data_IF_984113917959
#
_entry.id   IF_984113917959
#
_cell.length_a   1.000
_cell.length_b   1.000
_cell.length_c   1.000
_cell.angle_alpha   90.00
_cell.angle_beta   90.00
_cell.angle_gamma   90.00
#
_symmetry.space_group_name_H-M   'P 1'
#
loop_
_entity.id
_entity.type
_entity.pdbx_description
1 polymer ?
#
# COMPACT_ATOMS: atom_id res chain seq x y z
N UNK A 1 2.49 -22.30 27.13
CA UNK A 1 1.89 -21.20 26.91
C UNK A 1 3.06 -21.25 25.76
N UNK A 2 2.79 -20.77 24.35
CA UNK A 2 3.25 -20.08 23.71
C UNK A 2 3.69 -18.28 24.04
N UNK A 3 5.06 -17.99 23.68
CA UNK A 3 5.61 -16.57 24.61
C UNK A 3 4.21 -16.01 23.86
N UNK A 4 4.20 -14.80 23.71
CA UNK A 4 3.56 -13.73 22.93
C UNK A 4 5.09 -12.88 21.92
N UNK A 5 4.35 -12.55 20.85
CA UNK A 5 5.35 -11.66 20.04
C UNK A 5 5.62 -10.28 20.63
N UNK A 6 6.93 -9.54 20.81
CA UNK A 6 7.35 -8.85 20.89
C UNK A 6 7.38 -7.66 20.12
N UNK A 7 6.48 -7.01 19.77
CA UNK A 7 6.68 -5.85 18.71
C UNK A 7 6.84 -4.77 19.06
N UNK A 8 8.08 -4.11 18.32
CA UNK A 8 8.39 -2.67 18.30
C UNK A 8 7.17 -1.94 17.05
N UNK A 9 7.20 -0.68 18.11
CA UNK A 9 6.24 0.41 16.80
C UNK A 9 7.58 1.75 16.52
N UNK A 10 7.79 1.79 15.26
CA UNK A 10 8.40 3.34 14.90
C UNK A 10 7.70 4.31 14.07
N UNK A 11 7.23 5.36 14.03
CA UNK A 11 6.14 6.50 13.60
C UNK A 11 5.45 6.34 14.67
N UNK A 12 5.14 6.93 15.76
CA UNK A 12 3.56 6.90 16.59
C UNK A 12 2.36 7.92 15.54
N UNK A 13 2.77 8.59 14.63
CA UNK A 13 1.47 9.02 14.33
C UNK A 13 0.57 7.93 13.14
N UNK A 14 1.34 7.04 12.55
CA UNK A 14 0.46 6.53 11.40
C UNK A 14 0.60 5.27 12.06
N UNK A 15 2.08 4.67 12.53
CA UNK A 15 1.85 3.64 13.90
C UNK A 15 1.08 3.19 14.93
N UNK A 16 0.34 4.28 14.91
CA UNK A 16 -0.34 3.97 16.29
C UNK A 16 -1.46 3.16 15.82
N UNK A 17 -1.96 3.20 15.29
CA UNK A 17 -3.00 2.31 14.30
C UNK A 17 -2.72 0.96 14.48
N UNK A 18 -2.24 0.14 14.15
CA UNK A 18 -1.31 -1.00 14.83
C UNK A 18 -0.74 -1.30 16.28
N UNK A 19 -0.22 -0.11 16.42
CA UNK A 19 0.12 0.05 18.29
C UNK A 19 -1.43 -0.59 18.67
N UNK A 20 -2.65 0.15 18.31
CA UNK A 20 -3.85 -0.36 19.07
C UNK A 20 -3.95 -1.66 18.96
N UNK A 21 -4.23 -2.50 17.77
CA UNK A 21 -4.31 -3.33 17.16
C UNK A 21 -3.06 -4.53 17.63
N UNK A 22 -1.81 -4.66 18.02
CA UNK A 22 -1.41 -5.25 18.87
C UNK A 22 -1.30 -4.72 19.86
N UNK A 23 -1.47 -4.02 20.87
CA UNK A 23 -1.73 -3.83 22.16
C UNK A 23 -3.11 -4.84 22.74
N UNK A 24 -4.13 -5.10 21.59
CA UNK A 24 -5.56 -6.02 22.20
C UNK A 24 -5.39 -7.10 21.53
N UNK A 25 -4.30 -7.61 20.58
CA UNK A 25 -4.40 -9.10 20.17
C UNK A 25 -3.42 -9.59 21.64
N UNK A 26 -4.10 -11.08 21.50
CA UNK A 26 -3.64 -11.90 22.61
C UNK A 26 -2.05 -12.37 22.12
N UNK A 27 -1.55 -12.73 21.29
CA UNK A 27 -0.53 -12.94 21.20
C UNK A 27 0.84 -11.91 21.09
N UNK A 28 0.09 -10.52 21.58
CA UNK A 28 1.40 -9.76 21.08
C UNK A 28 1.51 -8.88 21.76
N UNK A 29 2.86 -8.55 22.64
CA UNK A 29 3.10 -7.28 23.62
C UNK A 29 3.60 -6.59 22.78
N UNK A 30 3.36 -5.02 23.13
CA UNK A 30 4.04 -3.99 22.57
C UNK A 30 5.35 -3.66 23.45
N UNK A 31 6.35 -4.10 22.76
CA UNK A 31 7.50 -4.20 23.46
C UNK A 31 8.10 -3.09 23.56
N UNK A 32 8.24 -1.99 22.77
CA UNK A 32 8.45 -0.69 22.58
C UNK A 32 8.13 0.15 22.00
N UNK A 33 7.91 1.64 22.06
CA UNK A 33 7.44 2.78 20.84
C UNK A 33 8.93 3.26 20.75
N UNK A 34 8.94 4.07 19.16
CA UNK A 34 9.98 5.08 18.86
C UNK A 34 9.37 6.38 17.93
N UNK A 35 9.46 7.72 18.37
CA UNK A 35 9.27 8.80 17.45
C UNK A 35 10.31 9.66 18.15
N UNK A 36 11.11 10.51 16.94
CA UNK A 36 11.71 11.36 17.06
C UNK A 36 10.75 12.91 17.32
N UNK A 37 9.24 12.77 17.35
CA UNK A 37 8.44 13.70 17.73
C UNK A 37 8.02 13.09 19.29
N UNK A 38 8.53 14.27 20.49
CA UNK A 38 8.20 13.50 21.86
C UNK A 38 6.90 13.91 22.42
N UNK A 39 5.91 14.59 21.58
CA UNK A 39 5.08 15.03 21.44
C UNK A 39 3.89 13.38 21.20
N UNK A 40 4.25 13.06 20.12
CA UNK A 40 3.46 12.01 19.06
C UNK A 40 3.83 10.90 20.28
N UNK A 41 5.41 10.80 20.33
CA UNK A 41 5.73 9.51 21.51
C UNK A 41 4.72 9.24 23.06
N UNK A 42 4.95 10.95 22.90
CA UNK A 42 4.46 10.74 24.89
C UNK A 42 2.97 10.68 25.07
N UNK A 43 1.89 11.07 23.44
CA UNK A 43 0.84 10.54 23.23
C UNK A 43 0.76 9.05 23.85
N UNK A 44 1.11 8.44 22.32
CA UNK A 44 1.09 6.81 22.02
C UNK A 44 1.75 6.19 23.48
N UNK A 45 2.71 6.46 24.32
CA UNK A 45 2.86 6.30 25.54
C UNK A 45 1.56 6.25 26.73
N UNK A 46 1.28 7.43 26.80
CA UNK A 46 0.12 6.57 27.28
C UNK A 46 -1.25 6.12 27.00
N UNK A 47 -1.60 6.19 25.80
CA UNK A 47 -2.54 5.45 25.08
C UNK A 47 -2.17 3.96 25.45
N UNK A 48 -1.26 3.79 25.37
CA UNK A 48 -1.17 2.10 25.60
C UNK A 48 -0.29 1.73 26.98
N UNK A 49 -0.52 2.91 27.55
CA UNK A 49 -0.22 2.72 29.11
C UNK A 49 1.31 2.01 29.04
N UNK A 50 2.30 2.37 28.63
CA UNK A 50 3.99 2.04 28.90
C UNK A 50 4.72 2.78 29.54
N UNK A 51 5.74 1.77 30.31
CA UNK A 51 6.76 2.35 31.19
C UNK A 51 7.65 3.27 30.18
N UNK A 52 8.06 4.48 30.98
CA UNK A 52 9.07 5.30 30.50
C UNK A 52 10.62 4.62 29.50
N UNK A 53 10.92 3.56 30.13
CA UNK A 53 12.18 2.66 29.32
C UNK A 53 11.68 2.28 28.45
N UNK A 54 10.30 2.03 27.77
CA UNK A 54 9.89 1.07 26.69
C UNK A 54 9.64 2.68 25.45
N UNK A 55 10.26 3.86 25.66
CA UNK A 55 9.98 4.51 24.83
C UNK A 55 11.31 4.96 24.44
N UNK A 56 11.19 5.45 22.72
CA UNK A 56 12.74 5.53 22.02
C UNK A 56 12.47 7.33 21.61
N UNK A 57 13.37 8.02 21.40
CA UNK A 57 13.79 8.75 20.82
C UNK A 57 14.50 8.37 19.61
N UNK A 58 15.57 7.89 19.44
CA UNK A 58 16.38 6.96 18.66
C UNK A 58 16.05 5.85 18.01
N UNK A 59 16.08 5.20 16.47
CA UNK A 59 15.62 4.04 15.95
C UNK A 59 16.41 2.29 16.58
N UNK A 60 17.61 3.42 16.64
CA UNK A 60 18.61 2.28 17.05
C UNK A 60 19.05 1.48 17.84
N UNK A 61 18.08 2.86 18.77
CA UNK A 61 17.93 2.45 20.35
C UNK A 61 16.82 1.24 20.46
N UNK A 62 15.74 1.76 20.05
CA UNK A 62 14.32 0.01 19.98
C UNK A 62 15.00 -0.77 19.17
N UNK A 63 15.80 -0.72 18.13
CA UNK A 63 16.12 -2.23 17.81
C UNK A 63 17.46 -2.95 18.89
N UNK A 64 18.43 -2.12 19.32
CA UNK A 64 18.97 -2.25 20.39
C UNK A 64 18.64 -2.74 21.30
N UNK A 65 16.98 -2.62 22.08
CA UNK A 65 16.31 -2.87 23.02
C UNK A 65 16.32 -4.47 23.82
N UNK A 66 16.28 -4.82 25.49
CA UNK A 66 16.01 -5.16 25.78
C UNK A 66 14.75 -5.70 26.87
N UNK A 67 14.02 -6.68 26.77
CA UNK A 67 14.10 -7.86 25.82
C UNK A 67 14.50 -7.33 24.39
N UNK A 68 14.66 -8.29 23.56
CA UNK A 68 14.81 -8.10 21.96
C UNK A 68 13.48 -8.48 21.63
N UNK A 69 13.47 -7.57 20.30
CA UNK A 69 12.07 -7.32 19.61
C UNK A 69 12.02 -8.61 18.55
N UNK A 70 10.71 -8.93 18.18
CA UNK A 70 9.81 -10.24 17.71
C UNK A 70 9.96 -9.31 16.37
N UNK A 71 9.38 -8.57 16.32
CA UNK A 71 8.98 -7.86 14.87
C UNK A 71 8.89 -6.43 15.26
N UNK A 72 9.05 -5.49 14.19
CA UNK A 72 8.80 -4.00 14.04
C UNK A 72 8.11 -3.63 12.87
N UNK A 73 6.88 -2.11 13.21
CA UNK A 73 6.40 -2.55 12.50
C UNK A 73 6.64 -0.54 11.95
N UNK A 74 6.84 -0.22 10.62
CA UNK A 74 6.83 0.98 10.26
C UNK A 74 6.28 1.68 10.26
N UNK A 75 5.89 2.82 10.27
CA UNK A 75 5.04 3.87 10.16
C UNK A 75 5.69 5.23 10.07
N UNK A 76 7.10 5.70 9.86
CA UNK A 76 7.51 6.50 9.30
C UNK A 76 7.33 7.57 7.96
N UNK A 77 8.18 8.61 7.93
CA UNK A 77 7.90 9.24 6.66
C UNK A 77 8.52 8.42 5.57
N UNK A 78 8.28 8.23 4.53
CA UNK A 78 8.37 6.90 3.12
C UNK A 78 10.28 7.22 2.91
N UNK A 79 10.90 8.59 3.14
CA UNK A 79 12.19 8.52 3.30
C UNK A 79 12.88 7.33 4.21
N UNK A 80 12.29 7.34 5.06
CA UNK A 80 13.30 6.03 5.94
C UNK A 80 12.78 4.48 6.28
N UNK A 81 11.99 4.31 5.34
CA UNK A 81 11.06 2.99 5.60
C UNK A 81 12.41 1.77 4.86
N UNK A 82 13.26 2.35 3.66
CA UNK A 82 14.02 1.15 3.63
C UNK A 82 15.35 0.93 4.68
N UNK A 83 16.11 2.25 4.85
CA UNK A 83 16.81 1.92 5.77
C UNK A 83 16.15 1.46 7.57
N UNK A 84 15.36 1.45 7.93
CA UNK A 84 14.64 1.36 8.93
C UNK A 84 14.57 -0.20 8.66
N UNK A 85 13.63 -0.79 7.69
CA UNK A 85 13.86 -2.05 7.03
C UNK A 85 14.44 -3.07 7.18
N UNK A 86 16.18 -2.66 6.77
CA UNK A 86 17.11 -3.15 6.27
C UNK A 86 17.78 -3.36 7.95
N UNK A 87 17.56 -2.19 8.79
CA UNK A 87 18.28 -2.45 10.04
C UNK A 87 17.45 -3.01 11.04
N UNK A 88 16.45 -3.19 10.78
CA UNK A 88 15.80 -4.47 11.75
C UNK A 88 15.67 -6.31 11.07
N UNK A 89 15.74 -6.04 10.06
CA UNK A 89 16.26 -7.39 9.16
C UNK A 89 17.62 -7.79 9.37
N UNK A 90 18.44 -7.01 10.01
CA UNK A 90 20.20 -6.92 10.24
C UNK A 90 20.36 -7.69 10.94
N UNK A 91 19.22 -7.27 12.19
CA UNK A 91 18.94 -6.75 13.51
C UNK A 91 18.62 -8.89 13.66
N UNK A 92 17.89 -9.45 13.01
CA UNK A 92 17.13 -10.38 13.36
C UNK A 92 16.01 -10.43 13.73
N UNK A 93 15.09 -9.63 13.60
CA UNK A 93 13.57 -8.71 13.81
C UNK A 93 13.26 -9.07 12.55
N UNK A 94 11.53 -9.69 12.44
CA UNK A 94 10.61 -9.40 11.30
C UNK A 94 10.33 -8.11 11.18
N UNK A 95 9.81 -7.51 9.92
CA UNK A 95 9.55 -6.22 9.72
C UNK A 95 8.06 -6.21 9.03
N UNK A 96 7.30 -5.22 9.63
CA UNK A 96 6.15 -4.91 8.98
C UNK A 96 6.25 -3.69 8.37
N UNK A 97 6.05 -3.43 7.20
CA UNK A 97 6.58 -1.65 7.08
C UNK A 97 5.23 -0.64 6.36
N UNK A 98 4.55 0.42 6.29
CA UNK A 98 3.68 0.98 5.95
C UNK A 98 3.87 1.50 4.48
N UNK A 99 3.25 1.18 3.37
CA UNK A 99 3.39 2.05 2.03
C UNK A 99 3.90 3.45 2.08
N UNK A 100 4.60 3.49 0.95
CA UNK A 100 4.94 2.36 0.14
C UNK A 100 6.56 1.69 0.73
N UNK A 101 7.26 0.88 0.03
CA UNK A 101 8.23 0.39 0.35
C UNK A 101 9.62 1.02 0.87
N UNK A 102 9.28 2.36 0.15
CA UNK A 102 10.67 2.63 -0.06
C UNK A 102 10.73 5.00 -1.23
N UNK A 103 11.33 5.15 -1.41
CA UNK A 103 11.36 6.51 -2.13
C UNK A 103 11.95 6.23 -3.29
N UNK A 104 12.70 5.36 -3.19
CA UNK A 104 13.79 5.31 -4.28
C UNK A 104 13.85 3.16 -4.86
N UNK A 105 14.55 3.11 -6.06
CA UNK A 105 14.38 1.69 -6.57
C UNK A 105 15.32 1.15 -5.72
N UNK A 106 16.72 1.70 -5.61
CA UNK A 106 17.86 1.15 -4.44
C UNK A 106 17.35 0.77 -3.32
N UNK A 107 16.71 1.64 -2.46
CA UNK A 107 15.85 1.40 -1.49
C UNK A 107 15.28 -0.08 -1.25
N UNK A 108 14.19 -0.18 -2.45
CA UNK A 108 13.16 -1.51 -2.42
C UNK A 108 14.55 -2.36 -2.85
N UNK A 109 15.40 -2.70 -3.55
CA UNK A 109 16.68 -3.39 -4.18
C UNK A 109 17.00 -4.10 -2.64
N UNK A 110 17.59 -3.15 -1.83
CA UNK A 110 18.37 -3.11 -0.45
C UNK A 110 17.05 -3.76 0.73
N UNK A 111 16.02 -3.42 0.40
CA UNK A 111 15.01 -4.41 1.47
C UNK A 111 15.05 -6.27 0.49
N UNK A 112 15.32 -6.22 -0.56
CA UNK A 112 15.21 -7.44 -1.18
C UNK A 112 16.12 -8.47 -0.77
N UNK A 113 17.49 -7.91 -0.83
CA UNK A 113 18.89 -7.96 -0.66
C UNK A 113 18.94 -8.29 1.15
N UNK A 114 18.41 -7.66 1.92
CA UNK A 114 18.16 -7.88 3.34
C UNK A 114 17.30 -9.17 3.90
N UNK A 115 16.37 -9.05 3.36
CA UNK A 115 15.49 -10.64 3.39
C UNK A 115 16.01 -11.42 2.90
N UNK A 116 16.83 -11.94 1.50
CA UNK A 116 17.43 -12.86 0.80
C UNK A 116 18.80 -13.11 2.43
N UNK A 117 19.41 -12.51 2.77
CA UNK A 117 20.59 -12.47 3.76
C UNK A 117 20.07 -12.73 5.39
N UNK A 118 19.42 -12.13 5.42
CA UNK A 118 18.42 -12.57 7.02
C UNK A 118 17.65 -13.99 7.02
N UNK A 119 16.88 -14.16 6.02
CA UNK A 119 15.74 -15.04 6.37
C UNK A 119 15.21 -14.93 7.28
N UNK A 120 14.32 -12.97 7.17
CA UNK A 120 13.60 -12.71 8.09
C UNK A 120 12.59 -12.60 7.39
N UNK A 121 11.42 -12.59 7.66
CA UNK A 121 9.95 -11.93 7.43
C UNK A 121 9.49 -10.21 6.93
N UNK A 122 9.67 -10.06 5.66
CA UNK A 122 9.18 -8.38 5.39
C UNK A 122 8.28 -8.53 5.11
N UNK A 123 7.55 -7.70 4.96
CA UNK A 123 5.78 -7.73 4.88
C UNK A 123 5.26 -6.29 4.49
N UNK A 124 4.71 -5.70 3.23
CA UNK A 124 4.34 -4.29 3.17
C UNK A 124 2.85 -4.58 3.42
N UNK A 125 2.36 -3.34 4.74
CA UNK A 125 1.35 -2.97 5.25
C UNK A 125 0.21 -2.02 4.09
N UNK A 126 -0.10 -3.09 3.09
CA UNK A 126 -0.76 -2.78 1.98
C UNK A 126 -2.39 -3.05 1.99
N UNK A 127 -3.02 -2.45 2.90
CA UNK A 127 -4.18 -2.72 3.63
C UNK A 127 -5.27 -2.93 2.69
N UNK A 128 -5.21 -2.56 1.61
CA UNK A 128 -6.23 -2.11 0.82
C UNK A 128 -6.77 -3.42 0.32
N UNK A 129 -5.73 -4.37 0.26
CA UNK A 129 -6.60 -5.72 -0.29
C UNK A 129 -7.14 -6.69 0.63
N UNK A 130 -7.27 -6.32 1.97
CA UNK A 130 -7.97 -7.21 2.81
C UNK A 130 -9.44 -6.62 2.95
N UNK A 131 -10.27 -5.49 2.13
CA UNK A 131 -11.54 -4.78 1.67
C UNK A 131 -12.72 -6.19 1.27
N UNK A 132 -13.01 -6.51 1.60
CA UNK A 132 -14.38 -7.56 1.61
C UNK A 132 -14.50 -7.73 0.11
N UNK A 133 -15.00 -6.83 -0.68
CA UNK A 133 -15.31 -6.25 -1.89
C UNK A 133 -14.31 -7.46 -2.72
N UNK A 134 -12.76 -6.96 -2.26
CA UNK A 134 -11.84 -8.02 -3.19
C UNK A 134 -11.74 -9.05 -3.30
N UNK A 135 -12.48 -9.64 -1.94
CA UNK A 135 -12.48 -11.33 -1.95
C UNK A 135 -13.44 -11.75 -3.07
N UNK A 136 -14.80 -11.33 -3.15
CA UNK A 136 -15.93 -11.25 -4.41
C UNK A 136 -15.48 -11.66 -5.17
N UNK A 137 -14.52 -10.23 -5.44
CA UNK A 137 -14.01 -10.33 -6.92
C UNK A 137 -12.79 -11.31 -7.47
N UNK A 138 -11.72 -11.53 -6.17
CA UNK A 138 -11.26 -13.15 -6.63
C UNK A 138 -11.92 -13.74 -6.66
N UNK A 139 -13.19 -14.94 -5.99
CA UNK A 139 -13.89 -15.48 -6.38
C UNK A 139 -14.36 -15.76 -7.82
N UNK A 140 -15.20 -14.42 -8.22
CA UNK A 140 -15.41 -14.27 -9.01
C UNK A 140 -14.66 -14.34 -10.76
N UNK A 141 -13.65 -14.00 -10.57
CA UNK A 141 -12.19 -13.94 -11.35
C UNK A 141 -11.91 -15.99 -11.32
N UNK A 142 -11.62 -16.69 -9.85
CA UNK A 142 -11.18 -17.79 -9.95
C UNK A 142 -12.37 -19.01 -10.40
N UNK A 143 -13.70 -18.72 -10.28
CA UNK A 143 -14.49 -19.15 -11.40
C UNK A 143 -14.87 -19.09 -12.59
N UNK A 144 -13.81 -18.09 -13.32
CA UNK A 144 -13.61 -18.12 -14.46
C UNK A 144 -14.60 -16.61 -14.79
N UNK A 145 -15.66 -16.15 -14.10
CA UNK A 145 -16.71 -15.05 -14.79
C UNK A 145 -16.33 -13.76 -15.58
N UNK A 146 -14.89 -13.60 -15.30
CA UNK A 146 -14.82 -11.99 -15.82
C UNK A 146 -13.83 -13.11 -17.21
N UNK A 147 -13.75 -13.93 -17.49
CA UNK A 147 -12.63 -14.65 -18.42
C UNK A 147 -11.21 -14.16 -17.99
N UNK A 148 -9.97 -13.13 -18.96
CA UNK A 148 -9.07 -13.25 -18.92
C UNK A 148 -8.84 -11.48 -18.62
N UNK A 149 -8.13 -10.95 -17.54
CA UNK A 149 -8.36 -9.50 -17.47
C UNK A 149 -7.76 -8.89 -18.04
N UNK A 150 -8.10 -7.47 -19.15
CA UNK A 150 -7.78 -6.72 -20.12
C UNK A 150 -7.11 -5.40 -19.72
N UNK A 151 -8.13 -5.09 -18.49
CA UNK A 151 -7.72 -3.71 -18.36
C UNK A 151 -8.09 -3.71 -16.73
N UNK A 152 -7.54 -2.50 -16.22
CA UNK A 152 -7.66 -2.13 -14.71
C UNK A 152 -7.96 -0.45 -14.53
N UNK A 153 -8.93 -0.29 -13.70
CA UNK A 153 -9.04 1.51 -13.29
C UNK A 153 -8.84 1.92 -11.72
N UNK A 154 -7.81 1.95 -11.69
CA UNK A 154 -7.91 2.84 -10.12
C UNK A 154 -7.50 4.25 -10.11
N UNK A 155 -8.54 5.06 -9.19
CA UNK A 155 -8.57 6.25 -8.85
C UNK A 155 -8.08 6.31 -7.34
N UNK A 156 -6.89 6.91 -6.95
CA UNK A 156 -7.22 7.33 -5.54
C UNK A 156 -7.41 9.05 -5.32
N UNK A 157 -8.43 9.44 -5.27
CA UNK A 157 -8.48 11.25 -5.33
C UNK A 157 -8.73 11.29 -3.69
N UNK A 158 -7.58 11.76 -2.91
CA UNK A 158 -7.62 12.13 -1.56
C UNK A 158 -7.21 13.04 -1.28
N UNK A 159 -8.15 14.51 -1.28
CA UNK A 159 -6.90 15.50 -0.99
C UNK A 159 -6.39 15.49 0.50
N UNK A 160 -5.56 15.86 0.96
CA UNK A 160 -4.53 16.08 1.94
C UNK A 160 -3.85 17.18 2.06
N UNK A 161 -4.46 18.45 1.91
CA UNK A 161 -3.37 19.53 1.80
C UNK A 161 -2.47 19.63 2.96
N UNK A 162 -3.46 19.66 3.99
CA UNK A 162 -2.86 20.10 5.52
C UNK A 162 -1.48 19.02 5.83
N UNK A 163 -1.29 17.76 5.27
CA UNK A 163 -0.34 16.95 5.42
C UNK A 163 0.90 17.08 4.45
N UNK A 164 0.35 18.22 3.43
CA UNK A 164 1.67 18.33 2.45
C UNK A 164 2.47 19.71 3.01
N UNK A 165 1.20 21.04 3.66
CA UNK A 165 2.12 21.95 4.05
C UNK A 165 1.11 22.17 5.71
N UNK A 166 1.70 22.31 6.54
CA UNK A 166 1.10 23.39 7.67
C UNK A 166 0.37 24.55 7.55
N UNK A 167 -1.21 24.39 7.68
CA UNK A 167 -1.81 25.09 7.36
C UNK A 167 -1.70 26.52 8.17
N UNK A 168 -1.16 26.83 9.30
CA UNK A 168 -0.62 27.92 10.37
C UNK A 168 0.54 28.20 10.20
N UNK A 169 1.51 27.60 9.47
CA UNK A 169 3.33 27.96 9.94
C UNK A 169 3.29 28.26 8.05
N UNK A 170 2.76 27.37 7.38
CA UNK A 170 3.17 27.29 6.00
C UNK A 170 4.50 26.28 5.93
N UNK A 171 4.98 26.04 6.85
CA UNK A 171 6.08 24.63 6.38
C UNK A 171 5.62 23.90 5.99
N UNK A 172 6.60 23.00 4.92
CA UNK A 172 6.41 22.03 4.05
C UNK A 172 6.64 20.52 5.04
N UNK A 173 5.66 19.64 4.43
CA UNK A 173 6.08 18.02 5.42
C UNK A 173 6.76 17.16 3.80
N UNK A 174 7.56 16.24 4.38
CA UNK A 174 7.55 15.37 3.36
C UNK A 174 7.31 15.00 2.26
N UNK A 175 5.86 14.74 2.10
CA UNK A 175 4.80 14.64 1.67
C UNK A 175 5.18 15.33 0.11
N UNK A 176 5.37 17.18 0.63
CA UNK A 176 5.22 17.78 -0.09
C UNK A 176 5.97 17.64 -1.86
N UNK A 177 6.85 16.98 -1.27
CA UNK A 177 8.33 16.38 -2.12
C UNK A 177 7.66 15.20 -3.18
N UNK A 178 7.14 14.48 -2.73
CA UNK A 178 6.87 13.47 -3.43
C UNK A 178 5.82 13.59 -4.67
N UNK A 179 6.03 13.24 -5.46
CA UNK A 179 4.57 13.48 -6.70
C UNK A 179 3.62 12.37 -6.50
N UNK A 180 2.22 12.98 -6.61
CA UNK A 180 1.36 11.97 -6.25
C UNK A 180 1.13 10.57 -6.59
N UNK A 181 1.54 10.06 -7.79
CA UNK A 181 1.69 8.78 -8.25
C UNK A 181 2.64 7.71 -7.98
N UNK A 182 3.65 8.47 -6.68
CA UNK A 182 4.53 7.77 -6.10
C UNK A 182 3.90 6.97 -5.09
N UNK A 183 2.77 7.48 -4.67
CA UNK A 183 1.73 6.68 -3.63
C UNK A 183 0.89 5.54 -4.39
N UNK A 184 1.42 4.95 -4.61
CA UNK A 184 0.24 4.22 -6.30
C UNK A 184 0.05 2.37 -5.30
N UNK A 185 0.38 2.05 -4.25
CA UNK A 185 0.73 0.79 -3.83
C UNK A 185 -1.21 0.63 -3.48
N UNK A 186 -2.09 1.78 -2.75
CA UNK A 186 -3.45 1.50 -2.43
C UNK A 186 -3.89 1.46 -3.93
N UNK A 187 -3.45 1.70 -5.37
CA UNK A 187 -4.13 2.09 -6.28
C UNK A 187 -4.08 0.48 -7.39
N UNK A 188 -2.85 -0.20 -7.09
CA UNK A 188 -2.56 -0.62 -8.24
C UNK A 188 -2.41 -2.15 -7.54
N UNK A 189 -2.26 -1.99 -5.92
CA UNK A 189 -2.07 -3.34 -5.25
C UNK A 189 -2.95 -4.01 -4.97
N UNK A 190 -4.36 -3.82 -5.19
CA UNK A 190 -5.70 -4.42 -5.69
C UNK A 190 -6.02 -5.35 -6.46
N UNK A 191 -5.10 -4.37 -7.94
CA UNK A 191 -5.76 -4.88 -9.35
C UNK A 191 -4.60 -6.21 -9.60
N UNK A 192 -3.40 -5.61 -8.83
CA UNK A 192 -1.91 -6.22 -9.64
C UNK A 192 -2.39 -8.14 -8.57
N UNK A 193 -2.95 -7.74 -7.41
CA UNK A 193 -3.43 -8.71 -6.44
C UNK A 193 -4.27 -10.24 -6.98
N UNK A 194 -5.37 -9.43 -7.46
CA UNK A 194 -6.84 -9.73 -8.28
C UNK A 194 -6.09 -10.37 -9.77
N UNK A 195 -5.26 -9.91 -10.36
CA UNK A 195 -4.81 -10.41 -11.74
C UNK A 195 -3.64 -11.21 -11.75
N UNK A 196 -2.65 -11.15 -10.52
CA UNK A 196 -1.71 -12.10 -10.13
C UNK A 196 -0.87 -11.89 -11.60
N UNK A 197 -0.35 -10.31 -11.69
CA UNK A 197 0.24 -10.53 -13.04
C UNK A 197 1.21 -8.58 -12.12
N UNK A 198 2.25 -8.29 -12.93
CA UNK A 198 3.20 -7.28 -12.79
C UNK A 198 3.35 -6.14 -13.86
N UNK A 199 3.71 -5.18 -13.36
CA UNK A 199 4.23 -3.85 -14.05
C UNK A 199 5.06 -4.21 -15.16
N UNK A 200 5.30 -4.09 -15.84
CA UNK A 200 6.87 -3.74 -16.98
C UNK A 200 6.62 -2.72 -17.31
N UNK A 201 6.11 -1.80 -17.69
CA UNK A 201 6.10 -0.27 -18.40
C UNK A 201 4.97 0.58 -17.59
N UNK A 202 5.79 1.81 -17.41
CA UNK A 202 5.06 2.35 -16.96
C UNK A 202 4.75 4.16 -17.81
N UNK A 203 4.20 4.57 -17.97
CA UNK A 203 4.09 6.45 -18.02
C UNK A 203 2.99 7.17 -16.80
N UNK A 204 3.31 8.69 -16.95
CA UNK A 204 2.67 9.43 -16.49
C UNK A 204 2.82 10.77 -16.79
N UNK A 205 1.68 11.69 -16.74
CA UNK A 205 1.30 12.74 -16.94
C UNK A 205 0.76 13.88 -16.04
N UNK A 206 1.07 15.06 -15.54
CA UNK A 206 0.55 15.96 -14.58
C UNK A 206 0.23 17.11 -14.84
N UNK A 207 -0.50 17.70 -14.31
CA UNK A 207 -1.37 19.43 -14.62
C UNK A 207 -0.24 20.11 -14.34
N UNK A 208 -1.18 21.39 -13.74
CA UNK A 208 -0.45 22.70 -13.38
C UNK A 208 -0.36 22.31 -11.62
N UNK A 209 0.63 23.16 -10.74
CA UNK A 209 -0.18 23.29 -9.19
C UNK A 209 -0.92 24.47 -9.43
N UNK A 210 -2.26 24.30 -9.40
CA UNK A 210 -3.21 25.55 -9.27
C UNK A 210 -3.78 25.50 -7.94
N UNK A 211 -4.10 24.23 -7.22
CA UNK A 211 -4.60 24.47 -6.10
C UNK A 211 -3.67 24.80 -4.61
N UNK A 212 -2.24 24.52 -5.15
CA UNK A 212 -1.46 24.88 -3.86
C UNK A 212 -0.41 24.54 -4.14
N UNK A 213 -0.10 26.13 -5.44
CA UNK A 213 1.03 26.46 -5.90
C UNK A 213 2.82 26.52 -5.26
N UNK A 214 2.30 27.25 -4.09
CA UNK A 214 3.51 27.39 -3.40
C UNK A 214 4.24 26.04 -2.43
N UNK A 215 3.56 24.88 -3.12
CA UNK A 215 3.88 23.52 -2.11
C UNK A 215 4.85 23.06 -3.07
N UNK A 216 5.46 21.64 -2.59
CA UNK A 216 6.09 21.16 -3.79
C UNK A 216 5.53 20.08 -4.65
N UNK A 217 6.24 19.38 -5.42
CA UNK A 217 5.76 18.40 -6.63
C UNK A 217 4.90 17.50 -5.97
N UNK A 218 4.19 17.33 -4.63
CA UNK A 218 3.59 16.21 -4.22
C UNK A 218 2.17 17.19 -4.32
N UNK A 219 1.92 18.69 -4.71
CA UNK A 219 0.76 19.86 -4.59
C UNK A 219 0.40 19.69 -6.19
N UNK A 220 0.84 18.87 -7.18
CA UNK A 220 0.61 18.97 -9.20
C UNK A 220 -1.06 18.23 -8.55
N UNK A 221 -1.82 19.11 -9.12
CA UNK A 221 -3.05 18.76 -8.58
C UNK A 221 -3.76 17.95 -9.18
N UNK A 222 -3.74 17.37 -10.30
CA UNK A 222 -3.71 15.65 -10.81
C UNK A 222 -2.58 15.22 -11.60
N UNK A 223 -2.60 14.00 -11.66
CA UNK A 223 -1.72 13.33 -12.14
C UNK A 223 -2.35 12.16 -12.49
N UNK A 224 -1.70 11.73 -13.61
CA UNK A 224 -2.61 10.37 -14.60
C UNK A 224 -1.52 9.25 -15.21
N UNK A 225 -1.47 8.07 -14.34
CA UNK A 225 -0.51 7.12 -14.41
C UNK A 225 -1.45 6.06 -15.99
N UNK A 226 -0.18 5.54 -16.62
CA UNK A 226 -1.04 4.35 -17.57
C UNK A 226 0.14 2.97 -17.23
N UNK A 227 0.29 2.08 -17.06
CA UNK A 227 0.85 0.76 -16.83
C UNK A 227 0.36 -0.24 -17.84
N UNK A 228 1.51 -0.71 -18.44
CA UNK A 228 1.30 -2.12 -19.00
C UNK A 228 2.17 -3.28 -18.41
N UNK A 229 1.23 -4.17 -18.16
CA UNK A 229 1.61 -5.72 -17.09
C UNK A 229 1.85 -6.25 -18.26
N UNK A 230 2.90 -7.48 -17.68
CA UNK A 230 3.45 -8.67 -18.44
C UNK A 230 3.03 -9.50 -19.07
N UNK A 231 1.38 -9.75 -18.93
CA UNK A 231 0.53 -10.36 -19.92
C UNK A 231 -0.38 -9.78 -20.36
N UNK A 232 -0.17 -8.43 -20.82
CA UNK A 232 -0.47 -7.14 -21.76
C UNK A 232 -1.49 -6.98 -21.14
N UNK A 233 -2.10 -6.71 -20.18
CA UNK A 233 -3.35 -5.71 -19.91
C UNK A 233 -3.13 -4.75 -19.34
N UNK A 234 -3.63 -3.67 -19.40
CA UNK A 234 -3.45 -2.08 -19.30
C UNK A 234 -4.05 -1.62 -17.83
N UNK A 235 -3.06 -1.31 -17.04
CA UNK A 235 -3.89 -0.10 -15.61
C UNK A 235 -4.24 0.96 -15.86
N UNK A 236 -4.75 2.16 -15.66
CA UNK A 236 -4.72 2.87 -15.24
C UNK A 236 -4.80 3.81 -13.94
N UNK A 237 -4.37 4.65 -13.70
CA UNK A 237 -4.32 5.33 -12.08
C UNK A 237 -4.76 6.69 -11.92
N UNK A 238 -5.52 7.33 -11.59
CA UNK A 238 -5.84 8.51 -11.40
C UNK A 238 -4.98 8.87 -9.84
N UNK A 239 -4.60 10.01 -9.91
CA UNK A 239 -4.08 10.48 -8.15
C UNK A 239 -4.15 11.96 -8.32
N UNK A 240 -4.93 12.31 -6.98
CA UNK A 240 -4.59 13.46 -6.34
C UNK A 240 -4.44 13.65 -4.86
N UNK A 241 -3.06 14.88 -4.47
CA UNK A 241 -3.38 14.93 -3.00
C UNK A 241 -4.52 16.36 -2.53
N UNK A 242 -4.44 16.94 -3.39
CA UNK A 242 -4.73 18.63 -3.30
C UNK A 242 -6.25 18.51 -3.75
N UNK A 243 -7.03 18.19 -5.36
CA UNK A 243 -8.33 18.43 -5.57
C UNK A 243 -9.42 17.98 -4.96
N UNK A 244 -10.28 19.02 -4.57
CA UNK A 244 -11.26 18.30 -4.05
C UNK A 244 -12.29 17.13 -4.45
N UNK A 245 -12.56 16.07 -3.20
CA UNK A 245 -12.87 15.35 -3.38
C UNK A 245 -13.63 15.06 -2.18
N UNK A 246 -15.32 14.42 -2.45
CA UNK A 246 -16.03 14.30 -1.17
C UNK A 246 -16.10 12.41 -1.46
N UNK A 247 -16.15 11.63 -0.71
CA UNK A 247 -16.36 9.97 -0.05
C UNK A 247 -17.36 9.65 -1.95
N UNK A 248 -16.85 8.78 -2.13
CA UNK A 248 -15.88 7.81 -1.98
C UNK A 248 -14.33 8.14 -2.78
N UNK A 249 -13.13 8.53 -1.99
CA UNK A 249 -12.05 8.52 -2.38
C UNK A 249 -11.29 7.85 -3.05
N UNK A 250 -11.66 6.89 -3.37
CA UNK A 250 -11.01 5.50 -4.36
C UNK A 250 -11.93 4.86 -5.31
N UNK A 251 -11.94 4.61 -6.65
CA UNK A 251 -12.78 3.61 -7.01
C UNK A 251 -11.24 2.71 -7.54
N UNK A 252 -12.07 1.87 -8.65
CA UNK A 252 -11.38 0.42 -8.37
C UNK A 252 -12.30 -0.28 -10.00
N UNK A 253 -11.84 -1.00 -10.83
CA UNK A 253 -12.54 -1.21 -11.96
C UNK A 253 -11.77 -2.77 -12.49
N UNK A 254 -12.27 -3.76 -13.05
CA UNK A 254 -11.61 -4.55 -13.94
C UNK A 254 -12.13 -5.54 -14.61
N UNK A 255 -12.17 -5.17 -16.23
CA UNK A 255 -12.50 -5.62 -17.47
C UNK A 255 -11.94 -6.81 -18.13
N UNK A 256 -12.83 -7.73 -17.99
CA UNK A 256 -12.07 -9.11 -18.34
C UNK A 256 -12.77 -9.21 -19.73
N UNK A 257 -12.53 -10.64 -20.52
CA UNK A 257 -13.14 -10.96 -21.96
C UNK A 257 -14.64 -11.58 -21.79
N UNK A 258 -14.94 -11.73 -20.86
CA UNK A 258 -16.37 -12.22 -20.05
C UNK A 258 -17.30 -11.50 -19.40
N UNK A 259 -16.50 -10.26 -18.72
CA UNK A 259 -17.64 -9.58 -17.58
C UNK A 259 -16.30 -8.12 -17.11
N UNK A 260 -17.35 -7.43 -16.17
CA UNK A 260 -16.60 -6.46 -15.66
C UNK A 260 -17.07 -6.46 -14.23
N UNK A 261 -16.48 -5.78 -13.44
CA UNK A 261 -16.98 -5.96 -11.75
C UNK A 261 -15.89 -4.21 -11.62
N UNK A 262 -16.98 -3.33 -11.07
CA UNK A 262 -16.31 -2.04 -10.35
C UNK A 262 -16.82 -1.48 -9.36
N UNK A 263 -16.68 -0.68 -8.61
CA UNK A 263 -17.13 -0.06 -7.28
C UNK A 263 -17.84 1.43 -7.85
N UNK A 264 -18.40 1.90 -7.08
CA UNK A 264 -19.58 3.19 -6.93
C UNK A 264 -18.75 4.35 -7.41
N UNK A 265 -18.80 5.44 -8.07
CA UNK A 265 -18.65 6.50 -8.35
C UNK A 265 -19.34 7.85 -7.48
N UNK A 266 -20.71 8.07 -7.61
CA UNK A 266 -21.39 8.28 -6.90
C UNK A 266 -21.56 8.85 -5.88
N UNK A 267 -20.64 8.26 -4.89
CA UNK A 267 -20.61 8.63 -3.65
C UNK A 267 -22.02 7.82 -2.50
N UNK A 268 -22.62 7.44 -3.39
CA UNK A 268 -23.21 6.44 -2.33
C UNK A 268 -22.27 4.98 -1.87
N UNK A 269 -20.95 5.21 -1.77
CA UNK A 269 -20.05 4.06 -1.82
C UNK A 269 -20.04 3.39 -0.46
N UNK A 270 -19.88 4.13 0.49
CA UNK A 270 -19.89 3.69 2.08
C UNK A 270 -21.72 3.94 2.05
N UNK A 271 -22.71 3.32 2.29
CA UNK A 271 -23.89 3.52 2.90
C UNK A 271 -24.08 2.40 4.40
N UNK A 272 -24.73 2.48 5.02
CA UNK A 272 -24.74 1.91 6.40
C UNK A 272 -24.79 -0.05 5.92
N UNK A 273 -25.39 0.00 5.02
CA UNK A 273 -25.03 -1.54 4.29
C UNK A 273 -23.79 -2.50 3.70
N UNK A 274 -22.81 -0.73 3.53
CA UNK A 274 -21.46 -1.26 2.52
C UNK A 274 -21.18 -0.73 1.42
N UNK A 275 -20.37 -1.00 0.83
CA UNK A 275 -19.76 -0.30 -0.73
C UNK A 275 -20.67 -0.76 -1.44
N UNK A 276 -20.40 -0.02 -2.25
CA UNK A 276 -21.69 -0.55 -3.64
C UNK A 276 -20.70 -0.62 -5.10
N UNK A 277 -21.33 -1.39 -6.13
CA UNK A 277 -20.80 -1.45 -7.37
C UNK A 277 -21.81 -2.36 -8.00
N UNK A 278 -20.93 -2.45 -9.27
CA UNK A 278 -21.72 -2.63 -10.35
C UNK A 278 -20.87 -3.99 -11.01
N UNK A 279 -21.41 -5.27 -11.49
CA UNK A 279 -21.28 -6.55 -12.09
C UNK A 279 -21.59 -6.64 -13.15
N UNK A 280 -21.21 -6.88 -14.17
CA UNK A 280 -21.83 -8.06 -15.38
C UNK A 280 -20.85 -9.16 -15.84
N UNK A 281 -21.57 -10.07 -16.30
CA UNK A 281 -20.74 -11.22 -16.96
C UNK A 281 -22.39 -12.10 -18.29
N UNK A 282 -21.58 -11.44 -18.82
CA UNK A 282 -21.48 -12.00 -20.75
C UNK A 282 -21.99 -13.81 -20.29
N UNK A 283 -23.40 -14.00 -21.01
CA UNK A 283 -24.13 -15.36 -21.11
C UNK A 283 -24.88 -15.78 -19.38
N UNK A 284 -24.60 -14.60 -18.23
CA UNK A 284 -25.63 -14.89 -17.22
C UNK A 284 -26.43 -13.89 -17.22
N UNK A 285 -26.05 -12.33 -17.63
CA UNK A 285 -26.67 -11.73 -17.39
C UNK A 285 -26.94 -10.84 -18.24
N UNK A 286 -28.13 -10.32 -18.13
CA UNK A 286 -28.87 -9.24 -19.49
C UNK A 286 -27.93 -8.08 -19.21
N UNK A 287 -27.92 -7.28 -18.13
CA UNK A 287 -27.21 -6.42 -17.95
C UNK A 287 -26.56 -6.08 -16.61
N UNK A 288 -25.52 -4.87 -16.52
CA UNK A 288 -24.96 -5.20 -15.35
C UNK A 288 -25.75 -4.78 -14.21
N UNK A 289 -25.53 -5.40 -13.17
CA UNK A 289 -26.22 -5.61 -11.74
C UNK A 289 -25.62 -4.70 -10.83
N UNK A 290 -26.31 -4.20 -9.63
CA UNK A 290 -25.88 -3.50 -8.56
C UNK A 290 -25.61 -4.53 -7.61
N UNK A 291 -24.14 -4.45 -6.88
CA UNK A 291 -23.64 -5.58 -5.80
C UNK A 291 -23.60 -4.50 -5.14
N UNK A 292 -23.74 -4.73 -3.36
CA UNK A 292 -23.09 -4.47 -2.41
C UNK A 292 -22.50 -5.38 -1.73
N UNK A 293 -21.22 -4.59 -1.16
CA UNK A 293 -20.20 -5.72 -0.65
C UNK A 293 -20.25 -5.25 0.67
N UNK A 294 -19.73 -6.04 2.27
CA UNK A 294 -19.77 -5.47 3.16
C UNK A 294 -18.61 -4.71 3.37
N UNK A 295 -18.45 -3.12 4.41
CA UNK A 295 -17.36 -2.64 4.43
C UNK A 295 -16.41 -3.43 5.81
N UNK A 296 -16.94 -3.99 6.39
CA UNK A 296 -15.79 -4.93 7.78
C UNK A 296 -16.37 -6.47 7.45
N UNK A 297 -15.47 -6.49 7.27
CA UNK A 297 -15.18 -8.30 7.79
C UNK A 297 -15.85 -8.59 8.55
N UNK A 298 -16.90 -9.40 8.64
CA UNK A 298 -18.19 -9.71 9.83
C UNK A 298 -17.41 -10.94 10.53
N UNK A 299 -16.61 -11.80 10.36
CA UNK A 299 -15.66 -12.56 11.19
C UNK A 299 -14.45 -12.26 11.74
N UNK A 300 -14.38 -10.76 12.30
CA UNK A 300 -13.07 -10.03 12.31
C UNK A 300 -13.80 -9.18 14.50
N UNK A 301 -12.41 -9.37 15.04
CA UNK A 301 -13.30 -9.32 16.48
C UNK A 301 -13.73 -7.95 16.22
N UNK A 302 -14.52 -7.37 17.50
CA UNK A 302 -15.00 -6.10 17.27
C UNK A 302 -13.96 -4.78 17.56
N UNK A 303 -13.10 -5.11 18.22
CA UNK A 303 -11.77 -4.45 18.05
C UNK A 303 -10.79 -4.39 17.07
N UNK A 304 -11.27 -4.99 16.01
CA UNK A 304 -10.65 -4.82 14.34
C UNK A 304 -10.86 -3.63 14.07
N UNK A 305 -11.43 -2.93 14.29
CA UNK A 305 -11.66 -1.62 13.56
C UNK A 305 -10.87 -0.57 14.23
N UNK A 306 -10.09 -0.68 15.48
CA UNK A 306 -8.84 -0.18 15.78
C UNK A 306 -7.84 0.54 15.04
N UNK A 307 -7.46 -0.33 14.11
CA UNK A 307 -6.65 0.74 12.89
C UNK A 307 -6.72 1.79 12.12
N UNK A 308 -8.23 2.21 12.24
CA UNK A 308 -8.60 3.52 11.21
C UNK A 308 -9.26 2.96 9.86
N UNK A 309 -9.01 1.64 9.53
CA UNK A 309 -9.24 1.83 8.08
C UNK A 309 -10.44 0.62 7.76
N UNK A 310 -11.32 0.44 8.67
CA UNK A 310 -12.49 -0.46 9.09
C UNK A 310 -12.16 -1.54 9.48
N UNK A 311 -11.94 -2.91 9.24
CA UNK A 311 -11.16 -4.05 9.22
C UNK A 311 -9.86 -4.53 8.56
N UNK A 312 -9.23 -3.80 7.40
CA UNK A 312 -8.37 -3.87 6.80
C UNK A 312 -7.01 -3.95 7.47
N UNK A 313 -6.75 -2.82 8.26
CA UNK A 313 -5.54 -3.17 8.90
C UNK A 313 -5.41 -4.33 10.22
N UNK A 314 -6.90 -4.36 10.00
CA UNK A 314 -6.87 -6.11 11.37
C UNK A 314 -5.84 -7.24 10.10
N UNK A 315 -6.74 -6.94 9.30
CA UNK A 315 -6.41 -7.98 8.03
C UNK A 315 -5.12 -8.09 7.80
N UNK A 316 -4.42 -6.80 7.68
CA UNK A 316 -2.67 -6.72 7.46
C UNK A 316 -2.07 -7.38 8.08
N UNK A 317 -3.00 -7.00 9.78
CA UNK A 317 -1.61 -7.12 11.09
C UNK A 317 -1.91 -8.80 10.73
N UNK A 318 -2.94 -9.56 11.02
CA UNK A 318 -2.92 -10.58 11.48
C UNK A 318 -2.39 -11.62 10.42
N UNK A 319 -2.58 -11.21 9.21
CA UNK A 319 -1.42 -11.92 7.77
C UNK A 319 0.23 -11.78 7.84
N UNK A 320 0.59 -10.74 8.56
CA UNK A 320 2.15 -10.54 8.78
C UNK A 320 2.45 -11.80 10.13
N UNK A 321 1.20 -11.24 11.42
CA UNK A 321 0.99 -12.51 12.46
C UNK A 321 1.77 -13.94 11.90
N UNK A 322 0.68 -14.16 10.65
CA UNK A 322 0.88 -15.52 10.29
C UNK A 322 1.67 -15.99 9.78
N UNK A 323 2.36 -15.03 8.48
CA UNK A 323 3.58 -15.01 8.20
C UNK A 323 5.02 -15.81 9.07
N UNK A 324 4.74 -14.88 9.99
CA UNK A 324 6.22 -15.11 11.13
C UNK A 324 5.77 -16.47 11.97
N UNK A 325 4.85 -16.91 12.12
CA UNK A 325 4.24 -17.86 12.50
C UNK A 325 4.59 -19.13 12.36
N UNK A 326 4.29 -19.42 10.94
CA UNK A 326 4.68 -19.89 10.08
C UNK A 326 5.24 -20.16 9.02
N UNK A 327 6.17 -19.22 9.14
CA UNK A 327 7.18 -19.16 8.16
C UNK A 327 6.98 -19.23 6.78
N UNK A 328 5.71 -18.94 6.42
CA UNK A 328 4.99 -19.09 5.00
C UNK A 328 4.93 -17.92 4.49
N UNK A 329 5.51 -17.42 3.54
CA UNK A 329 5.78 -15.88 2.76
C UNK A 329 4.39 -15.11 2.49
N UNK A 330 3.99 -13.96 3.38
CA UNK A 330 2.97 -13.46 3.10
C UNK A 330 2.80 -12.81 0.99
N UNK A 331 1.85 -12.76 0.99
CA UNK A 331 1.52 -12.20 -0.40
C UNK A 331 2.11 -10.69 -0.40
N UNK A 332 1.83 -9.92 0.31
CA UNK A 332 2.86 -8.45 0.21
C UNK A 332 3.98 -8.88 0.98
N UNK A 333 4.93 -10.13 0.40
CA UNK A 333 6.36 -9.84 0.79
C UNK A 333 7.13 -8.89 0.34
N UNK A 334 8.24 -8.86 0.24
CA UNK A 334 9.74 -7.56 -0.47
C UNK A 334 10.05 -7.99 -2.21
N UNK A 335 8.95 -8.87 -2.69
CA UNK A 335 8.93 -8.55 -4.05
C UNK A 335 7.98 -8.18 -4.87
N UNK A 336 6.72 -8.41 -4.24
CA UNK A 336 5.43 -7.76 -4.09
C UNK A 336 5.25 -6.65 -3.39
N UNK A 337 6.13 -6.22 -2.73
CA UNK A 337 6.34 -4.61 -2.01
C UNK A 337 6.88 -3.44 -2.87
N UNK A 338 8.50 -4.47 -4.33
CA UNK A 338 8.76 -3.86 -5.37
C UNK A 338 7.83 -3.07 -6.44
N UNK A 339 6.95 -4.85 -6.69
CA UNK A 339 5.82 -4.46 -7.55
C UNK A 339 4.53 -3.34 -7.44
N UNK A 340 4.25 -3.13 -6.32
CA UNK A 340 3.80 -2.02 -5.65
C UNK A 340 4.19 -1.08 -5.32
N UNK A 341 5.52 -0.70 -6.11
CA UNK A 341 6.29 0.91 -5.43
C UNK A 341 7.03 1.30 -6.55
N UNK A 342 7.84 0.08 -7.21
CA UNK A 342 8.82 0.96 -7.84
C UNK A 342 7.85 1.18 -9.28
N UNK A 343 6.84 0.55 -9.69
CA UNK A 343 6.05 1.12 -10.94
C UNK A 343 5.51 2.52 -10.44
N UNK A 344 5.66 3.41 -9.50
CA UNK A 344 5.41 4.63 -9.05
C UNK A 344 6.36 5.35 -9.13
N UNK A 345 7.74 5.29 -8.52
CA UNK A 345 8.95 5.94 -8.97
C UNK A 345 8.80 5.98 -10.65
N UNK A 346 8.92 4.99 -11.47
CA UNK A 346 9.10 4.93 -12.70
C UNK A 346 8.05 5.95 -13.38
N UNK A 347 6.68 5.84 -12.93
CA UNK A 347 6.09 6.57 -13.46
C UNK A 347 6.07 8.05 -13.05
N UNK A 348 6.30 8.77 -12.00
CA UNK A 348 6.88 10.03 -11.57
C UNK A 348 8.13 10.31 -12.35
N UNK A 349 8.68 9.49 -12.70
CA UNK A 349 10.11 10.01 -13.47
C UNK A 349 9.56 10.19 -14.86
N UNK A 350 8.55 9.42 -15.31
CA UNK A 350 7.67 9.54 -16.72
C UNK A 350 7.57 10.86 -17.07
N UNK A 351 6.44 11.45 -15.67
CA UNK A 351 6.08 12.21 -15.66
C UNK A 351 6.60 13.46 -15.99
N UNK A 352 8.15 14.02 -15.48
CA UNK A 352 9.38 14.96 -15.36
C UNK A 352 9.57 14.78 -16.68
N UNK A 353 10.00 13.68 -17.70
CA UNK A 353 10.51 13.13 -18.97
C UNK A 353 9.27 13.34 -19.79
N UNK A 354 8.26 14.35 -19.85
CA UNK A 354 6.65 14.84 -20.71
C UNK A 354 5.85 13.81 -21.20
N UNK A 355 6.08 12.52 -20.21
CA UNK A 355 4.90 11.09 -20.21
C UNK A 355 5.68 10.29 -21.43
N UNK A 356 6.61 9.94 -21.20
CA UNK A 356 7.66 9.00 -21.97
C UNK A 356 7.50 7.76 -21.36
N UNK A 357 6.94 6.56 -21.94
CA UNK A 357 6.24 4.99 -21.45
C UNK A 357 8.26 4.55 -21.26
N UNK A 358 8.29 4.29 -19.88
CA UNK A 358 9.47 3.70 -19.15
C UNK A 358 9.53 2.41 -18.86
N UNK A 359 10.07 1.37 -19.22
CA UNK A 359 10.49 0.47 -18.70
C UNK A 359 10.75 0.12 -16.72
N UNK A 360 9.73 -0.92 -16.57
CA UNK A 360 9.66 -0.66 -15.28
C UNK A 360 10.43 -1.91 -14.56
N UNK A 361 11.73 -2.17 -14.07
CA UNK A 361 12.72 -3.29 -13.95
C UNK A 361 12.44 -4.30 -13.28
N UNK A 362 12.61 -5.45 -13.43
CA UNK A 362 12.36 -6.72 -12.60
C UNK A 362 12.79 -6.21 -11.06
N UNK A 363 12.38 -7.19 -10.02
CA UNK A 363 12.96 -6.99 -8.73
C UNK A 363 14.50 -7.95 -9.02
N UNK A 364 14.99 -7.29 -7.76
CA UNK A 364 16.38 -8.24 -8.06
C UNK A 364 16.80 -10.14 -8.06
N UNK A 365 16.92 -10.27 -9.09
CA UNK A 365 17.01 -11.84 -9.26
C UNK A 365 16.07 -12.29 -9.88
N UNK A 366 15.07 -12.05 -10.12
CA UNK A 366 13.66 -12.45 -10.83
C UNK A 366 13.98 -12.79 -12.63
N UNK A 367 13.79 -13.47 -13.09
CA UNK A 367 13.96 -13.45 -14.41
C UNK A 367 13.47 -12.38 -15.00
N UNK A 368 14.02 -11.89 -15.85
CA UNK A 368 13.23 -10.91 -17.07
C UNK A 368 11.75 -11.27 -17.41
N UNK A 369 10.72 -10.92 -17.67
CA UNK A 369 9.30 -10.85 -18.30
C UNK A 369 9.63 -11.64 -19.58
N UNK A 370 9.30 -12.37 -19.87
CA UNK A 370 9.18 -13.06 -21.18
C UNK A 370 8.40 -12.11 -22.36
N UNK A 371 8.65 -11.23 -22.66
CA UNK A 371 8.19 -10.28 -23.47
C UNK A 371 6.94 -11.18 -24.36
N UNK A 372 6.07 -10.80 -23.82
CA UNK A 372 4.57 -11.25 -25.06
C UNK A 372 4.76 -10.80 -26.56
N UNK A 373 5.25 -12.17 -27.35
CA UNK A 373 6.07 -11.93 -28.73
C UNK A 373 4.61 -11.77 -29.45
N UNK A 374 4.70 -10.43 -30.00
CA UNK A 374 3.99 -9.54 -30.88
C UNK A 374 4.14 -8.43 -31.23
N UNK A 375 4.87 -7.60 -30.71
CA UNK A 375 5.52 -6.01 -31.05
C UNK A 375 6.68 -6.44 -32.15
N UNK A 376 6.78 -6.82 -33.79
CA UNK A 376 7.65 -6.45 -34.66
C UNK A 376 8.10 -4.79 -34.18
N UNK A 377 9.52 -4.92 -34.02
CA UNK A 377 10.37 -4.08 -34.44
C UNK A 377 9.66 -3.02 -34.99
N UNK A 378 9.23 -1.94 -35.22
CA UNK A 378 8.94 -0.81 -36.22
C UNK A 378 10.52 -0.34 -36.66
N UNK A 379 10.91 -1.22 -37.84
CA UNK A 379 11.87 -1.01 -38.33
C UNK A 379 11.97 0.46 -38.91
N UNK A 380 12.82 1.31 -38.01
CA UNK A 380 12.74 2.98 -38.88
C UNK A 380 13.01 2.80 -40.43
N UNK A 381 11.94 3.40 -40.95
CA UNK A 381 12.49 3.74 -42.84
C UNK A 381 12.04 5.44 -42.69
#
# INVERSE_FOLDING_TARGET
>A
MEGQWRIGLVGCSRGSAYGQLAHRHPRCEVAGICDSDAEALGRHQRDLGLADSRCFAAYEDLVASTPRLDAVIIGTPICFHAEQAVLALEAGIHVMSEVTASDTVDGCARIIEAVRRCGKTYMLAENTIYRPLFREWERLISEGKLGNIIYGEADYLHPIPGLLVNPKTGERYWRADRPPVHYCSHSIGPLLHLMRDRIVRAMAIGNRKTILPGAGVGAVDIQLAAFETARGAIIKMTRTQVAPRHSPIHYYSLQGTKGFVETDRRGAGFTADGQQGLVYIQGEMRQAEVLVWPELDASAPGWATLGGHGTCDYGTFVAFLHAIETGEKPWLDEVHAWDLTVPGLIAAESAQQGGKWLEVPPPPGADPPVAVSGRRAATQR
#
